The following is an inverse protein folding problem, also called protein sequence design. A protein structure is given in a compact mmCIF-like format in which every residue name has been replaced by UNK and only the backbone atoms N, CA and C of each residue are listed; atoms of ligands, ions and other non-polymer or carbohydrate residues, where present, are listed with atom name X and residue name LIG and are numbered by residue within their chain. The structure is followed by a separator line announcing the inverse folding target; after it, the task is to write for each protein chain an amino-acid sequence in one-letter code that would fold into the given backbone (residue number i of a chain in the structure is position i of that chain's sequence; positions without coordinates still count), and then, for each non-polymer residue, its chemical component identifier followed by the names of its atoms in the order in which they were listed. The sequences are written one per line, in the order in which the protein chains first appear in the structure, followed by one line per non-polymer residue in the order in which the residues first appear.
data_IF_862758338966
#
_entry.id   IF_862758338966
#
_cell.length_a   1.000
_cell.length_b   1.000
_cell.length_c   1.000
_cell.angle_alpha   90.00
_cell.angle_beta   90.00
_cell.angle_gamma   90.00
#
_symmetry.space_group_name_H-M   'P 1'
#
loop_
_entity.id
_entity.type
_entity.pdbx_description
1 polymer ?
#
# COMPACT_ATOMS: atom_id res chain seq x y z
N UNK A 1 49.49 34.17 17.54
CA UNK A 1 49.09 33.01 17.57
C UNK A 1 48.37 33.00 17.78
N UNK A 2 46.87 32.65 16.53
CA UNK A 2 45.10 31.92 17.36
C UNK A 2 45.65 30.45 16.67
N UNK A 3 45.63 29.62 17.93
CA UNK A 3 45.57 28.34 17.28
C UNK A 3 44.41 28.26 17.09
N UNK A 4 43.59 27.54 16.30
CA UNK A 4 42.34 27.09 15.52
C UNK A 4 42.02 26.06 15.93
N UNK A 5 41.40 25.70 16.60
CA UNK A 5 40.89 24.59 17.12
C UNK A 5 39.42 23.94 16.09
N UNK A 6 39.96 22.75 15.73
CA UNK A 6 39.08 22.29 14.96
C UNK A 6 38.27 20.82 15.55
N UNK A 7 37.33 21.47 16.07
CA UNK A 7 36.20 20.47 16.03
C UNK A 7 36.00 19.37 14.79
N UNK A 8 36.55 17.98 15.48
CA UNK A 8 36.01 16.66 14.83
C UNK A 8 34.29 16.42 15.17
N UNK A 9 33.52 16.98 13.92
CA UNK A 9 32.32 16.44 13.61
C UNK A 9 32.53 15.13 13.85
N UNK A 10 32.08 14.37 14.36
CA UNK A 10 32.05 12.70 14.33
C UNK A 10 30.49 12.96 13.49
N UNK A 11 30.64 12.57 12.37
CA UNK A 11 30.02 11.94 11.24
C UNK A 11 29.18 10.45 11.83
N UNK A 12 28.53 10.81 12.61
CA UNK A 12 27.37 9.31 12.67
C UNK A 12 26.22 9.89 12.04
N UNK A 13 25.06 9.25 12.07
CA UNK A 13 23.85 9.47 11.24
C UNK A 13 23.67 9.20 10.05
N UNK A 14 23.70 8.42 9.27
CA UNK A 14 22.75 8.36 8.00
C UNK A 14 23.31 6.39 7.49
N UNK A 15 23.13 5.77 8.50
CA UNK A 15 22.88 4.04 8.13
C UNK A 15 20.73 4.42 8.36
N UNK A 16 20.74 4.80 7.55
CA UNK A 16 18.89 4.28 6.69
C UNK A 16 18.91 2.88 7.07
N UNK A 17 18.52 2.27 7.67
CA UNK A 17 18.11 1.25 8.29
C UNK A 17 17.12 1.23 7.23
N UNK A 18 17.12 0.50 5.97
CA UNK A 18 16.30 -0.11 5.11
C UNK A 18 15.37 -1.41 6.07
N UNK A 19 14.64 -1.11 7.05
CA UNK A 19 13.58 -2.00 7.62
C UNK A 19 12.75 -2.61 7.00
N UNK A 20 13.58 -3.61 6.51
CA UNK A 20 12.73 -4.63 5.82
C UNK A 20 11.10 -5.50 6.20
N UNK A 21 9.99 -4.15 6.16
CA UNK A 21 8.88 -4.95 7.04
C UNK A 21 8.53 -6.42 6.65
N UNK A 22 8.77 -7.04 7.25
CA UNK A 22 8.49 -8.74 6.68
C UNK A 22 6.77 -9.39 7.10
N UNK A 23 5.88 -9.70 6.20
CA UNK A 23 4.76 -9.80 6.59
C UNK A 23 4.46 -10.76 7.28
N UNK A 24 4.20 -10.44 8.45
CA UNK A 24 3.36 -11.78 9.22
C UNK A 24 2.05 -12.68 8.57
N UNK A 25 2.12 -13.75 8.00
CA UNK A 25 1.15 -14.40 7.56
C UNK A 25 0.38 -15.37 8.32
N UNK A 26 -0.50 -15.48 8.78
CA UNK A 26 -1.39 -16.69 9.71
C UNK A 26 -1.04 -17.85 9.71
N UNK A 27 -1.26 -18.61 10.36
CA UNK A 27 -0.99 -20.20 10.01
C UNK A 27 -2.02 -20.73 8.77
N UNK A 28 -2.71 -19.79 8.33
CA UNK A 28 -3.39 -20.07 7.44
C UNK A 28 -2.67 -20.39 5.92
N UNK A 29 -1.88 -21.39 5.26
CA UNK A 29 -2.01 -21.29 3.98
C UNK A 29 -2.18 -21.29 3.34
N UNK A 30 -2.76 -20.52 2.45
CA UNK A 30 -3.42 -20.27 1.35
C UNK A 30 -2.62 -21.01 0.10
N UNK A 31 -3.28 -22.12 0.59
CA UNK A 31 -3.25 -23.05 -0.61
C UNK A 31 -3.86 -23.06 -1.70
N UNK A 32 -3.16 -22.57 -3.13
CA UNK A 32 -4.53 -22.37 -4.36
C UNK A 32 -4.29 -23.53 -5.70
N UNK A 33 -5.14 -23.91 -5.38
CA UNK A 33 -4.85 -24.98 -6.58
C UNK A 33 -5.33 -25.20 -7.54
N UNK A 34 -5.07 -25.29 -8.76
CA UNK A 34 -5.27 -24.86 -10.10
C UNK A 34 -4.09 -25.84 -11.07
N UNK A 35 -5.53 -26.06 -12.62
CA UNK A 35 -4.31 -26.93 -13.23
C UNK A 35 -2.98 -26.53 -13.88
N UNK A 36 -1.96 -26.59 -13.79
CA UNK A 36 -0.69 -26.49 -14.43
C UNK A 36 -0.87 -25.88 -15.64
N UNK A 37 -1.99 -26.54 -16.68
CA UNK A 37 -2.00 -25.70 -18.08
C UNK A 37 -2.65 -23.77 -17.75
N UNK A 38 -3.03 -23.33 -16.85
CA UNK A 38 -3.52 -21.99 -16.33
C UNK A 38 -2.77 -21.19 -15.84
N UNK A 39 -1.44 -22.17 -15.25
CA UNK A 39 -0.54 -21.44 -14.18
C UNK A 39 0.26 -20.24 -14.65
N UNK A 40 0.51 -19.87 -16.29
CA UNK A 40 1.16 -19.15 -16.15
C UNK A 40 0.17 -17.53 -16.68
N UNK A 41 -1.11 -17.80 -16.64
CA UNK A 41 -2.06 -16.67 -16.86
C UNK A 41 -2.56 -16.15 -15.13
N UNK A 42 -2.40 -17.06 -14.57
CA UNK A 42 -2.52 -16.78 -13.03
C UNK A 42 -1.34 -15.80 -12.33
N UNK A 43 0.12 -16.42 -12.88
CA UNK A 43 1.43 -16.07 -12.62
C UNK A 43 1.16 -14.17 -13.28
N UNK A 44 1.12 -14.18 -14.71
CA UNK A 44 0.55 -12.76 -14.98
C UNK A 44 -0.33 -12.00 -14.49
N UNK A 45 -1.22 -12.76 -14.21
CA UNK A 45 -2.40 -11.72 -13.20
C UNK A 45 -1.63 -11.27 -11.75
N UNK A 46 -0.78 -11.98 -11.02
CA UNK A 46 -0.34 -11.92 -9.75
C UNK A 46 1.09 -10.99 -10.27
N UNK A 47 1.84 -11.20 -10.91
CA UNK A 47 2.89 -10.30 -11.70
C UNK A 47 2.70 -8.56 -11.58
N UNK A 48 1.21 -8.04 -12.48
CA UNK A 48 0.42 -7.01 -12.41
C UNK A 48 0.20 -6.74 -11.03
N UNK A 49 -0.25 -7.43 -10.08
CA UNK A 49 -1.10 -7.28 -8.51
C UNK A 49 0.50 -6.49 -8.06
N UNK A 50 1.73 -7.37 -7.85
CA UNK A 50 2.67 -7.08 -7.44
C UNK A 50 3.25 -5.50 -7.99
N UNK A 51 3.45 -5.54 -9.43
CA UNK A 51 3.43 -4.30 -10.25
C UNK A 51 3.77 -2.39 -9.07
N UNK A 52 2.84 -2.67 -8.27
CA UNK A 52 2.57 -1.60 -7.52
C UNK A 52 3.82 -1.20 -6.27
N UNK A 53 3.79 0.16 -6.42
CA UNK A 53 4.97 0.98 -5.76
C UNK A 53 3.61 1.48 -4.22
N UNK A 54 4.44 0.70 -2.78
CA UNK A 54 3.36 1.33 -2.03
C UNK A 54 4.37 2.35 -1.15
N UNK A 55 3.64 3.43 -0.52
CA UNK A 55 4.47 4.20 0.80
C UNK A 55 3.70 3.90 1.79
N UNK A 56 4.12 3.91 2.95
CA UNK A 56 4.15 3.62 4.34
C UNK A 56 4.21 5.11 4.98
N UNK A 57 2.91 5.24 5.73
CA UNK A 57 2.58 5.98 7.06
C UNK A 57 1.69 7.05 6.30
N UNK A 58 1.17 7.51 5.34
CA UNK A 58 0.27 8.35 5.06
C UNK A 58 -1.28 8.40 5.07
N UNK A 59 -1.50 7.33 5.94
CA UNK A 59 -2.66 7.34 6.31
C UNK A 59 -3.76 6.29 5.45
N UNK A 60 -3.35 5.38 4.71
CA UNK A 60 -3.58 4.43 3.48
C UNK A 60 -2.94 3.51 3.89
N UNK A 61 -3.49 2.29 4.15
CA UNK A 61 -2.60 0.74 4.57
C UNK A 61 -2.07 0.10 4.12
N UNK A 62 -1.73 -0.77 3.48
CA UNK A 62 -1.00 -1.71 2.75
C UNK A 62 -2.44 -2.09 2.10
N UNK A 63 -3.28 -1.94 3.44
CA UNK A 63 -4.59 -3.12 2.43
C UNK A 63 -5.52 -1.85 1.45
N UNK A 64 -5.39 -1.24 1.59
CA UNK A 64 -6.03 -0.21 0.69
C UNK A 64 -5.22 0.16 -0.54
N UNK A 65 -3.99 -0.12 -0.49
CA UNK A 65 -3.05 0.42 -1.46
C UNK A 65 -3.45 -0.95 -2.64
N UNK A 66 -3.34 -2.27 -1.56
CA UNK A 66 -3.92 -3.77 -2.59
C UNK A 66 -4.85 -3.43 -3.35
N UNK A 67 -6.13 -3.42 -2.67
CA UNK A 67 -7.47 -2.80 -3.11
C UNK A 67 -7.37 -2.23 -4.25
N UNK A 68 -6.75 -0.92 -5.01
CA UNK A 68 -5.92 0.05 -5.30
C UNK A 68 -5.51 -0.97 -6.77
N UNK A 69 -4.77 -1.92 -6.31
CA UNK A 69 -4.32 -2.73 -7.67
C UNK A 69 -5.14 -3.22 -8.20
N UNK A 70 -6.46 -4.00 -7.37
CA UNK A 70 -7.17 -4.82 -7.88
C UNK A 70 -8.05 -4.22 -9.05
N UNK A 71 -8.04 -2.83 -9.20
CA UNK A 71 -8.95 -1.73 -10.05
C UNK A 71 -7.75 -1.36 -10.89
N UNK A 72 -6.25 -1.56 -11.24
CA UNK A 72 -5.47 -0.81 -12.08
C UNK A 72 -5.00 -2.17 -12.94
N UNK A 73 -5.34 -3.24 -12.28
CA UNK A 73 -5.11 -5.04 -12.89
C UNK A 73 -6.10 -5.88 -13.30
N UNK A 74 -7.65 -4.90 -13.59
CA UNK A 74 -8.49 -5.10 -13.89
C UNK A 74 -9.04 -5.40 -15.27
N UNK A 75 -8.21 -4.81 -16.30
CA UNK A 75 -8.09 -5.36 -17.61
C UNK A 75 -7.13 -6.75 -17.58
N UNK A 76 -5.85 -6.93 -17.02
CA UNK A 76 -5.29 -7.90 -17.11
C UNK A 76 -5.96 -8.96 -16.47
N UNK A 77 -6.89 -8.83 -15.55
CA UNK A 77 -7.49 -10.00 -14.73
C UNK A 77 -8.62 -10.72 -15.78
N UNK A 78 -8.97 -9.43 -16.57
CA UNK A 78 -10.31 -10.07 -17.79
C UNK A 78 -9.59 -10.47 -18.98
N UNK A 79 -8.35 -10.23 -19.82
CA UNK A 79 -7.26 -11.10 -20.53
C UNK A 79 -7.26 -12.33 -19.89
N UNK A 80 -6.60 -12.29 -18.80
CA UNK A 80 -6.17 -13.49 -18.56
C UNK A 80 -6.98 -14.78 -18.01
N UNK A 81 -8.17 -14.17 -17.74
CA UNK A 81 -9.33 -15.26 -16.86
C UNK A 81 -10.10 -15.75 -18.58
N UNK A 82 -9.92 -15.08 -19.19
CA UNK A 82 -10.46 -15.29 -20.55
C UNK A 82 -9.75 -16.20 -21.53
N UNK A 83 -8.23 -15.81 -21.54
CA UNK A 83 -7.39 -16.54 -22.32
C UNK A 83 -6.92 -18.16 -21.32
N UNK A 84 -7.30 -18.04 -20.44
CA UNK A 84 -7.54 -19.51 -19.63
C UNK A 84 -8.22 -20.42 -19.22
N UNK A 85 -9.73 -19.84 -19.77
CA UNK A 85 -11.35 -20.25 -20.52
C UNK A 85 -11.00 -21.02 -21.47
N UNK A 86 -10.38 -20.12 -22.79
CA UNK A 86 -9.79 -20.92 -24.25
C UNK A 86 -9.07 -21.34 -24.12
N UNK A 87 -8.04 -21.69 -23.15
CA UNK A 87 -6.90 -23.13 -23.28
C UNK A 87 -7.46 -24.23 -22.67
N UNK A 88 -8.22 -24.17 -21.53
CA UNK A 88 -9.10 -24.76 -21.34
C UNK A 88 -10.13 -25.99 -21.95
N UNK A 89 -10.75 -25.08 -22.69
CA UNK A 89 -11.68 -25.41 -23.63
C UNK A 89 -10.90 -26.28 -24.92
N UNK A 90 -9.71 -25.08 -25.70
CA UNK A 90 -8.99 -25.84 -26.85
C UNK A 90 -8.22 -27.41 -26.11
N UNK A 91 -8.12 -27.94 -24.84
CA UNK A 91 -7.69 -28.90 -25.06
C UNK A 91 -8.63 -30.05 -24.01
N UNK A 92 -10.08 -29.83 -24.25
CA UNK A 92 -11.17 -30.17 -24.00
C UNK A 92 -11.05 -30.57 -22.20
N UNK A 93 -10.71 -29.58 -21.23
CA UNK A 93 -9.98 -29.81 -20.17
C UNK A 93 -11.62 -28.90 -19.34
N UNK A 94 -12.31 -28.22 -19.78
CA UNK A 94 -13.47 -27.60 -19.48
C UNK A 94 -14.43 -28.26 -18.63
N UNK A 95 -14.64 -29.47 -18.57
CA UNK A 95 -15.24 -30.44 -17.73
C UNK A 95 -14.51 -30.55 -16.42
N UNK A 96 -13.15 -30.45 -16.45
CA UNK A 96 -12.71 -30.67 -14.84
C UNK A 96 -12.44 -29.18 -14.40
N UNK A 97 -12.59 -28.39 -15.21
CA UNK A 97 -11.87 -26.72 -14.70
C UNK A 97 -13.13 -25.67 -15.52
N UNK A 98 -14.20 -25.55 -15.15
CA UNK A 98 -15.09 -24.84 -15.64
C UNK A 98 -15.08 -23.16 -15.19
N UNK A 99 -15.41 -22.30 -16.38
CA UNK A 99 -15.17 -20.84 -16.26
C UNK A 99 -15.43 -20.66 -15.05
N UNK A 100 -16.76 -21.14 -14.42
CA UNK A 100 -17.00 -20.47 -12.77
C UNK A 100 -15.57 -20.83 -12.07
N UNK A 101 -15.02 -22.05 -12.30
CA UNK A 101 -14.02 -22.35 -11.21
C UNK A 101 -12.76 -21.32 -11.51
N UNK A 102 -12.55 -20.99 -12.41
CA UNK A 102 -11.50 -20.25 -13.21
C UNK A 102 -12.04 -19.08 -12.97
N UNK A 103 -12.67 -18.27 -12.73
CA UNK A 103 -13.00 -16.92 -12.04
C UNK A 103 -12.99 -16.94 -10.52
N UNK A 104 -13.30 -18.34 -9.86
CA UNK A 104 -12.91 -18.41 -8.67
C UNK A 104 -11.64 -18.04 -8.12
N UNK A 105 -10.22 -19.36 -8.70
CA UNK A 105 -9.35 -18.88 -8.86
C UNK A 105 -8.41 -17.50 -8.93
N UNK A 106 -9.23 -16.70 -10.02
CA UNK A 106 -8.81 -15.19 -10.22
C UNK A 106 -9.40 -14.58 -9.37
N UNK A 107 -10.43 -14.97 -7.70
CA UNK A 107 -10.51 -14.09 -6.97
C UNK A 107 -10.04 -14.63 -5.91
N UNK A 108 -10.05 -15.70 -5.69
CA UNK A 108 -9.02 -16.49 -4.62
C UNK A 108 -7.86 -15.35 -4.68
N UNK A 109 -7.47 -15.57 -5.99
CA UNK A 109 -5.72 -14.43 -6.14
C UNK A 109 -5.49 -12.83 -5.43
N UNK A 110 -6.88 -12.40 -6.02
CA UNK A 110 -7.17 -10.86 -5.88
C UNK A 110 -7.60 -10.97 -3.98
N UNK A 111 -8.39 -11.86 -3.34
CA UNK A 111 -8.35 -12.03 -1.76
C UNK A 111 -7.44 -11.90 -1.01
N UNK A 112 -6.25 -12.88 -1.80
CA UNK A 112 -4.96 -13.02 -0.79
C UNK A 112 -4.06 -11.93 -0.87
N UNK A 113 -3.90 -11.25 -2.34
CA UNK A 113 -3.49 -9.73 -2.01
C UNK A 113 -3.43 -9.17 -1.22
N UNK A 114 -4.67 -8.59 -1.59
CA UNK A 114 -5.45 -7.64 0.08
C UNK A 114 -5.56 -7.67 0.93
N UNK A 115 -5.39 -9.95 1.64
CA UNK A 115 -4.78 -10.24 2.97
C UNK A 115 -3.60 -9.78 3.35
N UNK A 116 -2.79 -10.09 2.30
CA UNK A 116 -1.30 -9.86 2.20
C UNK A 116 -0.60 -8.49 2.50
N UNK A 117 -1.51 -7.75 1.90
CA UNK A 117 -1.58 -5.85 2.33
C UNK A 117 -2.23 -5.90 4.20
N UNK A 118 -3.24 -6.49 4.30
CA UNK A 118 -3.60 -6.42 6.02
C UNK A 118 -2.85 -6.84 6.91
N UNK A 119 -2.30 -8.15 6.91
CA UNK A 119 -1.12 -8.64 7.48
C UNK A 119 0.01 -7.61 7.18
N UNK A 120 0.47 -6.69 6.18
CA UNK A 120 1.13 -5.80 6.37
C UNK A 120 0.90 -5.02 7.03
N UNK A 121 -0.07 -4.49 7.33
CA UNK A 121 -0.59 -3.66 8.16
C UNK A 121 -0.05 -3.81 9.37
N UNK A 122 -1.01 -5.13 10.23
CA UNK A 122 -0.95 -5.68 11.54
C UNK A 122 0.88 -5.91 11.94
N UNK A 123 1.40 -6.16 11.03
CA UNK A 123 3.06 -6.48 11.11
C UNK A 123 3.71 -4.75 11.20
N UNK A 124 2.91 -3.84 10.61
CA UNK A 124 3.93 -2.49 10.37
C UNK A 124 3.46 -2.26 11.77
N UNK A 125 1.88 -2.04 12.08
CA UNK A 125 1.76 -1.39 13.77
C UNK A 125 2.56 -1.72 15.17
N UNK A 126 1.98 -3.32 14.94
CA UNK A 126 2.62 -4.04 15.92
C UNK A 126 4.28 -3.53 15.71
N UNK A 127 5.07 -3.52 15.24
CA UNK A 127 6.64 -3.26 15.27
C UNK A 127 6.68 -1.64 15.96
N UNK A 128 5.68 -0.91 15.10
CA UNK A 128 5.68 0.49 16.09
C UNK A 128 5.27 0.70 17.33
N UNK A 129 4.41 0.15 17.42
CA UNK A 129 4.19 -0.07 19.07
C UNK A 129 5.09 -0.56 20.28
N UNK A 130 5.63 -1.39 19.89
CA UNK A 130 7.20 -2.33 20.25
C UNK A 130 8.43 -1.59 20.39
N UNK A 131 8.45 -0.79 19.52
CA UNK A 131 9.78 -0.18 19.57
C UNK A 131 9.99 0.73 20.95
N UNK A 132 11.24 1.02 21.37
CA UNK A 132 11.92 1.78 22.32
C UNK A 132 11.62 2.89 22.08
N UNK A 133 11.90 3.36 20.47
CA UNK A 133 11.66 4.85 20.20
C UNK A 133 10.72 4.98 19.95
N UNK A 134 9.51 4.30 20.19
CA UNK A 134 8.25 4.84 20.02
C UNK A 134 7.82 5.43 21.63
N UNK A 135 8.44 4.52 22.60
CA UNK A 135 8.25 5.05 23.88
C UNK A 135 8.72 6.46 24.19
N UNK A 136 10.08 6.44 23.73
CA UNK A 136 10.64 7.94 23.77
C UNK A 136 10.35 8.88 23.04
N UNK A 137 9.61 8.49 21.81
CA UNK A 137 8.90 9.80 20.35
C UNK A 137 7.74 10.12 21.60
N UNK A 138 7.06 8.95 21.95
CA UNK A 138 5.53 9.44 22.81
C UNK A 138 5.95 10.75 23.68
N UNK A 139 7.28 10.32 24.53
CA UNK A 139 7.75 11.54 25.70
C UNK A 139 7.84 12.37 25.25
N UNK A 140 8.57 12.78 24.36
CA UNK A 140 8.95 14.35 22.92
C UNK A 140 7.79 14.67 22.16
N UNK A 141 7.02 13.84 22.06
CA UNK A 141 5.64 13.86 21.41
C UNK A 141 4.66 14.91 21.84
N UNK A 142 4.58 14.64 23.52
CA UNK A 142 3.58 15.36 24.26
C UNK A 142 4.16 16.58 24.57
N UNK A 143 5.74 17.26 24.05
CA UNK A 143 5.74 18.35 24.68
C UNK A 143 4.99 19.72 23.95
N UNK A 144 4.17 19.75 23.26
CA UNK A 144 3.38 21.21 22.13
C UNK A 144 3.79 20.51 20.73
N UNK A 145 3.05 20.44 19.74
CA UNK A 145 3.45 19.89 19.01
C UNK A 145 4.06 21.60 17.84
N UNK A 146 5.43 20.98 17.29
CA UNK A 146 5.56 21.80 16.20
C UNK A 146 5.08 22.17 14.96
N UNK A 147 5.37 23.45 14.60
CA UNK A 147 4.39 23.87 13.03
C UNK A 147 4.59 22.94 12.58
N UNK A 148 5.19 22.10 12.26
CA UNK A 148 5.48 20.84 11.25
C UNK A 148 4.59 19.51 11.14
N UNK A 149 4.23 19.38 12.42
CA UNK A 149 3.18 18.34 12.34
C UNK A 149 2.01 19.16 11.91
N UNK A 150 1.42 20.35 12.40
CA UNK A 150 -0.32 20.64 11.69
C UNK A 150 0.31 20.75 9.95
N UNK A 151 1.26 21.09 9.53
CA UNK A 151 1.42 21.32 8.14
C UNK A 151 1.59 20.16 7.45
N UNK A 152 2.33 18.79 8.45
CA UNK A 152 2.05 17.46 7.55
C UNK A 152 0.60 16.97 7.63
N UNK A 153 0.03 17.21 8.21
CA UNK A 153 -1.64 16.83 8.68
C UNK A 153 -2.21 17.46 7.55
N UNK A 154 -2.15 19.26 7.39
CA UNK A 154 -2.61 19.45 6.00
C UNK A 154 -2.23 19.16 4.84
N UNK A 155 -1.03 18.44 4.24
CA UNK A 155 -0.59 17.95 3.43
C UNK A 155 -1.33 16.23 2.77
N UNK A 156 -1.73 15.79 4.20
CA UNK A 156 -2.03 14.41 4.23
C UNK A 156 -3.78 15.09 3.83
N UNK A 157 -4.56 15.75 4.65
CA UNK A 157 -6.26 16.19 4.49
C UNK A 157 -6.12 16.83 2.89
N UNK A 158 -5.09 17.39 2.16
CA UNK A 158 -5.07 17.81 0.94
C UNK A 158 -5.14 16.27 0.00
N UNK A 159 -3.81 15.70 0.04
CA UNK A 159 -4.07 13.96 -0.38
C UNK A 159 -5.43 13.50 -0.06
N UNK A 160 -5.84 13.22 0.81
CA UNK A 160 -7.33 12.44 1.12
C UNK A 160 -8.33 12.81 0.10
N UNK A 161 -8.22 14.36 0.18
CA UNK A 161 -9.29 14.69 -0.45
C UNK A 161 -9.21 14.95 -1.63
N UNK A 162 -7.91 15.20 -2.26
CA UNK A 162 -7.69 14.47 -3.88
C UNK A 162 -8.13 12.85 -4.13
N UNK A 163 -8.18 12.43 -3.74
CA UNK A 163 -8.21 10.72 -3.25
C UNK A 163 -9.88 10.79 -3.27
N UNK A 164 -10.27 11.41 -2.59
CA UNK A 164 -12.09 11.45 -2.67
C UNK A 164 -12.66 11.71 -3.54
N UNK A 165 -12.43 13.07 -4.09
CA UNK A 165 -12.91 13.90 -5.15
C UNK A 165 -12.19 13.33 -6.05
N UNK A 166 -11.28 13.28 -6.49
CA UNK A 166 -10.77 12.31 -8.30
C UNK A 166 -10.95 10.84 -8.51
N UNK A 167 -11.18 10.06 -6.79
CA UNK A 167 -10.85 8.99 -6.89
C UNK A 167 -12.06 8.47 -7.36
N UNK A 168 -13.36 8.48 -7.55
CA UNK A 168 -14.24 7.92 -7.91
C UNK A 168 -14.51 7.98 -10.18
N UNK A 169 -13.71 9.62 -10.58
CA UNK A 169 -13.91 9.80 -11.80
C UNK A 169 -12.61 8.71 -12.36
N UNK A 170 -11.45 8.43 -11.65
CA UNK A 170 -10.19 7.87 -12.04
C UNK A 170 -10.70 6.28 -12.13
N UNK A 171 -11.78 5.99 -11.22
CA UNK A 171 -12.28 4.58 -10.96
C UNK A 171 -13.07 4.25 -12.10
N UNK A 172 -14.00 5.14 -12.31
CA UNK A 172 -15.03 4.76 -13.80
C UNK A 172 -13.90 4.90 -15.06
N UNK A 173 -12.75 5.89 -15.04
CA UNK A 173 -12.16 5.14 -16.06
C UNK A 173 -11.36 3.89 -16.06
N UNK A 174 -10.92 3.38 -14.93
CA UNK A 174 -10.13 2.37 -14.84
C UNK A 174 -11.01 1.59 -15.42
N UNK A 175 -12.48 1.35 -15.34
CA UNK A 175 -13.66 0.43 -15.88
C UNK A 175 -14.05 0.39 -16.95
N UNK A 176 -13.44 1.47 -17.82
CA UNK A 176 -13.31 1.42 -19.39
C UNK A 176 -12.61 0.60 -20.08
N UNK A 177 -13.08 0.30 -21.43
CA UNK A 177 -12.70 -1.09 -22.26
C UNK A 177 -11.01 -0.29 -23.28
N UNK A 178 -11.15 0.97 -23.25
CA UNK A 178 -10.58 1.51 -23.71
C UNK A 178 -10.28 3.16 -23.21
N UNK A 179 -9.35 3.31 -23.53
CA UNK A 179 -8.84 4.82 -22.19
C UNK A 179 -8.77 5.93 -23.39
N UNK A 180 -9.56 7.22 -23.84
CA UNK A 180 -9.36 8.25 -24.31
C UNK A 180 -8.23 9.13 -23.86
N UNK A 181 -7.40 9.73 -24.65
CA UNK A 181 -6.66 10.91 -24.32
C UNK A 181 -7.08 11.20 -23.04
N UNK A 182 -8.14 12.06 -23.13
CA UNK A 182 -8.91 13.01 -21.87
C UNK A 182 -8.41 11.88 -20.42
N UNK A 183 -9.02 10.43 -20.50
CA UNK A 183 -9.20 9.82 -19.51
C UNK A 183 -7.98 9.32 -19.41
N UNK A 184 -6.72 9.34 -20.14
CA UNK A 184 -5.14 9.23 -19.72
C UNK A 184 -4.33 10.36 -18.88
N UNK A 185 -4.95 11.54 -19.28
CA UNK A 185 -4.45 12.86 -19.06
C UNK A 185 -5.42 12.91 -17.38
N UNK A 186 -6.39 12.54 -17.23
CA UNK A 186 -6.96 12.46 -16.32
C UNK A 186 -6.11 11.36 -15.09
N UNK A 187 -6.04 10.14 -15.31
CA UNK A 187 -5.19 9.64 -14.43
C UNK A 187 -3.78 9.83 -14.23
N UNK A 188 -3.14 10.87 -15.64
CA UNK A 188 -2.02 10.97 -14.91
C UNK A 188 -1.95 12.34 -14.43
N UNK A 189 -2.89 13.48 -14.54
CA UNK A 189 -2.97 14.56 -13.67
C UNK A 189 -3.01 13.92 -12.22
N UNK A 190 -3.75 12.60 -11.60
CA UNK A 190 -4.16 11.96 -10.70
C UNK A 190 -3.35 11.87 -10.08
N UNK A 191 -2.50 11.34 -10.57
CA UNK A 191 -0.83 10.29 -9.80
C UNK A 191 -0.12 11.54 -9.94
N UNK A 192 0.06 12.61 -10.45
CA UNK A 192 0.90 13.48 -10.62
C UNK A 192 0.82 14.00 -9.68
N UNK A 193 -0.52 14.47 -8.82
CA UNK A 193 -0.77 15.44 -7.51
C UNK A 193 -0.56 14.51 -6.28
N UNK A 194 -0.86 13.38 -6.80
CA UNK A 194 -1.07 11.98 -5.57
C UNK A 194 0.47 12.14 -5.05
N UNK A 195 1.48 11.99 -6.29
CA UNK A 195 3.08 12.35 -6.51
C UNK A 195 4.10 13.60 -5.01
N UNK A 196 3.21 14.41 -6.28
CA UNK A 196 3.52 15.65 -5.26
C UNK A 196 3.33 15.98 -4.13
N UNK A 197 2.22 15.39 -3.84
CA UNK A 197 1.78 15.54 -2.45
C UNK A 197 2.55 14.48 -1.29
N UNK A 198 2.35 13.59 -1.90
CA UNK A 198 3.64 12.45 -1.02
C UNK A 198 5.10 12.52 -0.88
N UNK A 199 5.81 13.24 -1.73
CA UNK A 199 7.00 13.90 -2.09
C UNK A 199 7.24 14.67 -1.52
N UNK A 200 6.19 15.82 -1.02
CA UNK A 200 5.91 16.95 0.23
C UNK A 200 6.13 16.26 1.90
N UNK A 201 5.04 15.36 1.81
CA UNK A 201 5.08 14.94 2.59
C UNK A 201 6.29 13.85 3.29
N UNK A 202 6.76 13.42 2.25
CA UNK A 202 8.03 12.62 2.73
C UNK A 202 9.44 13.61 3.13
N UNK A 203 9.04 14.44 2.09
CA UNK A 203 10.23 15.80 2.65
C UNK A 203 10.02 16.31 4.06
N UNK A 204 8.73 16.86 4.40
CA UNK A 204 8.80 17.42 5.68
C UNK A 204 8.82 16.18 6.89
N UNK A 205 8.41 14.83 6.60
CA UNK A 205 8.60 14.06 7.60
C UNK A 205 10.42 13.85 8.23
N UNK A 206 11.32 13.99 7.16
CA UNK A 206 12.41 14.21 7.16
C UNK A 206 13.16 15.64 7.79
N UNK A 207 11.93 16.67 7.02
CA UNK A 207 12.72 17.38 8.07
C UNK A 207 12.43 17.83 9.87
N UNK A 208 10.87 17.04 9.64
CA UNK A 208 10.69 17.17 11.17
C UNK A 208 10.31 15.60 11.65
N UNK A 209 11.27 14.55 11.78
CA UNK A 209 11.36 13.06 12.41
C UNK A 209 10.43 12.95 13.45
N UNK A 210 10.04 13.87 14.79
CA UNK A 210 9.88 13.49 15.79
C UNK A 210 7.90 13.74 15.42
N UNK A 211 7.67 14.57 14.27
CA UNK A 211 6.09 14.35 13.55
C UNK A 211 5.18 12.70 13.02
N UNK A 212 6.54 12.22 12.75
CA UNK A 212 6.19 10.99 12.61
C UNK A 212 5.27 10.32 13.15
N UNK A 213 6.11 10.39 14.17
CA UNK A 213 5.24 9.48 15.92
C UNK A 213 3.54 10.13 16.65
N UNK A 214 3.93 11.39 16.42
CA UNK A 214 1.97 11.81 16.32
C UNK A 214 1.26 11.23 15.49
N UNK A 215 1.50 11.54 14.22
CA UNK A 215 0.47 10.84 12.95
C UNK A 215 0.27 9.50 13.36
N UNK A 216 1.04 8.55 13.89
CA UNK A 216 0.57 7.29 14.33
C UNK A 216 -0.86 7.20 15.40
N UNK A 217 -0.72 8.15 16.39
CA UNK A 217 -1.28 8.32 17.94
C UNK A 217 -2.88 8.57 17.05
N UNK A 218 -2.61 9.71 16.32
CA UNK A 218 -3.95 10.69 16.03
C UNK A 218 -4.85 9.18 14.64
N UNK A 219 -4.24 8.30 14.20
CA UNK A 219 -4.87 7.94 13.48
C UNK A 219 -5.19 6.09 13.92
N UNK A 220 -4.91 5.78 15.07
CA UNK A 220 -4.96 4.76 15.70
C UNK A 220 -6.36 5.07 16.97
N UNK A 221 -6.71 6.30 17.86
CA UNK A 221 -7.78 6.09 18.19
C UNK A 221 -8.97 5.83 17.57
N UNK A 222 -9.55 5.73 16.60
CA UNK A 222 -10.26 5.11 15.73
C UNK A 222 -10.89 3.57 15.94
N UNK A 223 -10.52 2.80 16.55
CA UNK A 223 -10.60 1.52 16.92
C UNK A 223 -10.80 1.14 18.30
N UNK A 224 -12.11 1.18 18.57
CA UNK A 224 -12.73 0.99 20.09
C UNK A 224 -12.39 -0.45 20.46
N UNK A 225 -11.13 -0.29 21.42
CA UNK A 225 -11.01 -1.68 21.61
C UNK A 225 -12.30 -2.18 22.45
N UNK A 226 -13.18 -3.36 21.71
CA UNK A 226 -14.06 -4.21 21.73
C UNK A 226 -13.28 -5.49 23.57
N UNK A 227 -13.53 -4.89 24.20
CA UNK A 227 -13.45 -5.91 25.08
C UNK A 227 -12.86 -7.01 24.84
N UNK A 228 -12.06 -7.45 25.62
CA UNK A 228 -11.13 -8.80 25.73
C UNK A 228 -11.49 -9.31 27.40
N UNK A 229 -12.45 -9.66 27.44
CA UNK A 229 -12.95 -10.22 28.41
C UNK A 229 -14.34 -11.57 28.15
N UNK A 230 -13.54 -12.70 27.80
CA UNK A 230 -14.83 -13.63 27.77
C UNK A 230 -14.45 -14.84 27.78
#
# INVERSE_FOLDING_TARGET
MIATASAALTLIFAQAATDRVQAQYPEQQWELEYPALIGGFVDDYYRCLKGGSYVIGDGSGFEDQYRGDIQRCSKQAREMEAGANDLLAKRDRAGETPPSQVATIFETVRRIHVERGASLDRATSSRIVASTAYAEAREVAQAAPPPCVAYINDLRTQRQRHMETQGEGVKAVYDKPEYSEDDQRLIATYNAELMRLTGAITLELRACPQAQYRIYEDGAEGVPAEDADG
#
